data_IF_194987466175
#
_entry.id   IF_194987466175
#
_cell.length_a   1.000
_cell.length_b   1.000
_cell.length_c   1.000
_cell.angle_alpha   90.00
_cell.angle_beta   90.00
_cell.angle_gamma   90.00
#
_symmetry.space_group_name_H-M   'P 1'
#
loop_
_entity.id
_entity.type
_entity.pdbx_description
1 polymer ?
#
# COMPACT_ATOMS: atom_id res chain seq x y z
N UNK A 1 -19.96 1.94 -8.35
CA UNK A 1 -19.12 1.74 -9.38
C UNK A 1 -18.13 0.77 -9.50
N UNK A 2 -18.60 0.14 -10.39
CA UNK A 2 -17.75 -1.39 -10.96
C UNK A 2 -16.43 -0.72 -11.34
N UNK A 3 -14.87 -1.01 -10.47
CA UNK A 3 -13.92 -0.91 -11.19
C UNK A 3 -12.94 -1.96 -11.85
N UNK A 4 -13.47 -2.84 -12.11
CA UNK A 4 -13.34 -4.08 -12.58
C UNK A 4 -12.06 -4.58 -11.79
N UNK A 5 -11.60 -4.54 -10.72
CA UNK A 5 -10.48 -4.70 -10.23
C UNK A 5 -10.82 -6.11 -9.39
N UNK A 6 -9.92 -6.90 -9.56
CA UNK A 6 -10.40 -8.58 -9.42
C UNK A 6 -9.61 -8.80 -7.87
N UNK A 7 -8.83 -7.56 -7.35
CA UNK A 7 -8.42 -8.51 -5.81
C UNK A 7 -8.99 -7.40 -5.08
N UNK A 8 -9.16 -7.59 -3.49
CA UNK A 8 -10.05 -7.40 -2.12
C UNK A 8 -10.17 -6.13 -2.01
N UNK A 9 -11.29 -4.98 -2.36
CA UNK A 9 -11.02 -3.88 -2.17
C UNK A 9 -11.32 -3.42 -0.87
N UNK A 10 -11.18 -2.83 0.13
CA UNK A 10 -11.65 -2.78 1.95
C UNK A 10 -12.27 -1.52 1.72
N UNK A 11 -13.19 -1.51 2.27
CA UNK A 11 -13.83 -0.44 2.59
C UNK A 11 -14.14 -0.35 4.51
N UNK A 12 -12.86 0.92 4.73
CA UNK A 12 -12.18 1.19 6.14
C UNK A 12 -13.65 1.64 7.17
N UNK A 13 -13.93 0.50 8.27
CA UNK A 13 -14.46 1.25 9.55
C UNK A 13 -14.38 1.98 10.30
N UNK A 14 -14.71 1.96 11.54
CA UNK A 14 -13.93 3.03 12.27
C UNK A 14 -12.55 3.00 13.03
N UNK A 15 -12.48 1.47 13.27
CA UNK A 15 -11.52 1.12 13.62
C UNK A 15 -9.98 1.09 12.68
N UNK A 16 -10.42 0.96 11.43
CA UNK A 16 -9.62 1.07 10.16
C UNK A 16 -8.84 2.52 10.47
N UNK A 17 -10.02 3.20 10.49
CA UNK A 17 -9.87 4.86 10.28
C UNK A 17 -8.70 5.43 10.74
N UNK A 18 -9.19 4.98 12.54
CA UNK A 18 -8.69 5.83 13.87
C UNK A 18 -7.56 4.99 14.14
N UNK A 19 -7.23 3.93 14.21
CA UNK A 19 -6.67 3.10 14.79
C UNK A 19 -5.63 2.47 13.91
N UNK A 20 -5.39 2.77 12.42
CA UNK A 20 -4.49 2.04 11.57
C UNK A 20 -3.69 3.34 10.78
N UNK A 21 -2.43 2.62 9.89
CA UNK A 21 -2.22 3.67 9.08
C UNK A 21 -2.61 4.61 8.65
N UNK A 22 -3.72 4.07 8.05
CA UNK A 22 -5.11 5.23 7.35
C UNK A 22 -4.89 6.80 8.08
N UNK A 23 -4.96 6.94 9.55
CA UNK A 23 -5.04 8.35 10.51
C UNK A 23 -3.69 9.11 9.96
N UNK A 24 -2.26 8.45 9.82
CA UNK A 24 -1.42 8.57 9.21
C UNK A 24 -1.43 9.08 7.76
N UNK A 25 -2.06 8.95 7.27
CA UNK A 25 -1.73 9.63 5.33
C UNK A 25 -1.95 10.85 5.62
N UNK A 26 -0.91 11.56 4.52
CA UNK A 26 -1.22 13.25 4.76
C UNK A 26 -1.94 13.41 3.02
N UNK A 27 -1.28 12.49 2.12
CA UNK A 27 -1.95 13.02 0.80
C UNK A 27 -2.31 11.47 0.12
N UNK A 28 -3.13 11.00 -1.20
CA UNK A 28 -3.81 10.53 -1.56
C UNK A 28 -2.95 10.71 -3.24
N UNK A 29 -2.92 9.34 -4.50
CA UNK A 29 -3.07 8.04 -3.65
C UNK A 29 -1.98 8.20 -2.82
N UNK A 30 -1.91 7.42 -1.81
CA UNK A 30 -0.43 6.56 -1.28
C UNK A 30 -0.58 4.79 -1.26
N UNK A 31 0.64 4.63 -1.70
CA UNK A 31 1.00 2.63 -1.90
C UNK A 31 1.81 2.59 -0.51
N UNK A 32 2.03 1.52 0.27
CA UNK A 32 2.65 1.15 0.87
C UNK A 32 2.89 -0.73 0.66
N UNK A 33 3.85 -1.62 1.51
CA UNK A 33 4.02 -2.95 0.94
C UNK A 33 4.29 -3.19 2.86
N UNK A 34 3.45 -4.02 3.16
CA UNK A 34 3.80 -4.88 4.63
C UNK A 34 4.29 -6.53 4.34
N UNK A 35 4.91 -6.73 5.53
CA UNK A 35 5.15 -8.56 5.32
C UNK A 35 4.15 -9.28 6.06
N UNK A 36 4.54 -10.65 6.01
CA UNK A 36 3.59 -11.44 7.14
C UNK A 36 3.53 -10.80 8.32
N UNK A 37 4.54 -10.20 8.98
CA UNK A 37 4.17 -10.02 10.21
C UNK A 37 3.43 -8.55 10.42
N UNK A 38 2.88 -7.92 9.44
CA UNK A 38 2.31 -6.62 9.86
C UNK A 38 3.15 -5.06 9.99
N UNK A 39 4.79 -5.32 9.74
CA UNK A 39 5.31 -4.27 9.65
C UNK A 39 5.62 -3.67 7.84
N UNK A 40 5.78 -2.47 7.84
CA UNK A 40 5.75 -1.93 6.84
C UNK A 40 7.21 -1.87 6.11
N UNK A 41 7.41 -2.24 4.75
CA UNK A 41 8.83 -2.54 4.35
C UNK A 41 8.67 -2.05 3.20
N UNK A 42 10.28 -1.77 2.88
CA UNK A 42 10.43 -0.58 1.52
C UNK A 42 10.03 1.44 2.18
N UNK A 43 9.77 1.60 0.66
CA UNK A 43 9.61 2.99 0.92
C UNK A 43 7.90 3.22 0.74
N UNK A 44 7.36 4.02 1.68
CA UNK A 44 6.32 4.84 1.67
C UNK A 44 6.38 5.93 0.49
N UNK A 45 5.19 5.40 -0.50
CA UNK A 45 4.85 5.70 -1.80
C UNK A 45 4.18 7.11 -1.83
N UNK A 46 4.05 8.53 -1.97
CA UNK A 46 3.10 9.00 -2.11
C UNK A 46 2.67 9.29 -3.21
N UNK A 47 1.42 9.73 -3.95
CA UNK A 47 1.94 9.82 -5.66
C UNK A 47 1.36 8.72 -6.22
N UNK A 48 1.23 8.81 -7.96
CA UNK A 48 1.49 8.15 -8.79
C UNK A 48 2.71 7.15 -9.21
N UNK A 49 2.88 6.28 -9.41
CA UNK A 49 3.95 5.74 -10.00
C UNK A 49 3.67 4.91 -11.47
N UNK A 50 4.22 4.82 -12.57
CA UNK A 50 3.95 3.85 -13.75
C UNK A 50 4.46 2.65 -13.48
N UNK A 51 3.87 2.07 -14.43
CA UNK A 51 4.11 0.52 -14.35
C UNK A 51 5.27 0.08 -14.06
N UNK A 52 6.08 0.32 -14.56
CA UNK A 52 7.48 0.00 -14.74
C UNK A 52 8.02 0.56 -13.25
N UNK A 53 7.74 1.83 -12.85
CA UNK A 53 8.15 2.13 -11.82
C UNK A 53 7.53 1.11 -10.75
N UNK A 54 6.68 0.61 -10.63
CA UNK A 54 6.17 -0.01 -9.20
C UNK A 54 6.59 -1.61 -9.51
N UNK A 55 7.25 -1.90 -10.51
CA UNK A 55 7.98 -3.03 -10.54
C UNK A 55 9.13 -3.37 -9.97
N UNK A 56 9.84 -2.21 -10.62
CA UNK A 56 11.30 -1.83 -9.64
C UNK A 56 11.40 -1.76 -8.40
N UNK A 57 10.07 -1.15 -7.52
CA UNK A 57 9.70 -1.16 -6.34
C UNK A 57 9.18 -2.46 -5.81
N UNK A 58 8.64 -2.91 -6.40
CA UNK A 58 8.39 -4.39 -5.78
C UNK A 58 9.57 -5.80 -5.89
N UNK A 59 10.11 -5.69 -7.00
CA UNK A 59 11.25 -6.20 -6.67
C UNK A 59 12.17 -6.30 -6.12
N UNK A 60 12.61 -4.75 -5.96
CA UNK A 60 13.70 -4.08 -4.52
C UNK A 60 12.99 -4.14 -3.23
N UNK A 61 11.29 -4.20 -3.31
CA UNK A 61 10.98 -4.97 -1.81
C UNK A 61 10.95 -6.11 -1.41
N UNK A 62 11.05 -6.85 -2.54
CA UNK A 62 10.71 -8.54 -2.22
C UNK A 62 12.40 -8.76 -1.61
N UNK A 63 13.50 -8.29 -2.73
CA UNK A 63 14.54 -8.78 -2.19
C UNK A 63 15.04 -8.59 -0.43
N UNK A 64 13.91 -7.25 -0.09
CA UNK A 64 14.49 -7.11 1.27
C UNK A 64 14.08 -7.93 2.41
N UNK A 65 12.43 -8.74 1.87
CA UNK A 65 11.95 -9.75 2.75
C UNK A 65 12.53 -11.13 2.40
N UNK A 66 13.00 -11.16 3.64
CA UNK A 66 13.73 -13.22 3.64
C UNK A 66 12.64 -14.07 3.69
#
# INVERSE_FOLDING_TARGET
>A
KDTKVKYLSLIPDDNLKYNSVLQYLTAYPTTFFVDSKGNIVGNVIVGSLTKDEFKKVIEDTLSKVK
#
